data_IF_054672004914
#
_entry.id   IF_054672004914
#
_cell.length_a   1.000
_cell.length_b   1.000
_cell.length_c   1.000
_cell.angle_alpha   90.00
_cell.angle_beta   90.00
_cell.angle_gamma   90.00
#
_symmetry.space_group_name_H-M   'P 1'
#
loop_
_entity.id
_entity.type
_entity.pdbx_description
1 polymer ?
#
# COMPACT_ATOMS: atom_id res chain seq x y z
N UNK A 1 -13.15 -6.25 -6.60
CA UNK A 1 -11.86 -6.98 -7.44
C UNK A 1 -10.95 -6.02 -7.93
N UNK A 2 -9.35 -6.52 -8.51
CA UNK A 2 -8.88 -5.78 -8.33
C UNK A 2 -8.17 -5.61 -9.97
N UNK A 3 -9.60 -5.39 -10.36
CA UNK A 3 -9.28 -4.74 -12.36
C UNK A 3 -8.90 -3.53 -12.56
N UNK A 4 -9.09 -2.36 -11.45
CA UNK A 4 -8.75 -1.47 -11.89
C UNK A 4 -7.28 -1.03 -12.49
N UNK A 5 -6.22 -1.50 -11.69
CA UNK A 5 -4.63 -1.33 -11.50
C UNK A 5 -4.06 -1.99 -13.10
N UNK A 6 -4.91 -2.64 -13.63
CA UNK A 6 -4.62 -2.96 -15.17
C UNK A 6 -5.06 -2.11 -16.26
N UNK A 7 -5.88 -1.09 -16.13
CA UNK A 7 -6.59 -0.15 -17.13
C UNK A 7 -5.98 0.81 -16.76
N UNK A 8 -5.35 1.42 -18.03
CA UNK A 8 -4.70 2.88 -18.06
C UNK A 8 -6.02 3.83 -18.70
N UNK A 9 -6.39 5.12 -17.83
CA UNK A 9 -6.11 5.80 -17.50
C UNK A 9 -6.42 4.88 -15.85
N UNK A 10 -5.39 4.60 -14.65
CA UNK A 10 -5.23 4.35 -13.14
C UNK A 10 -6.40 5.09 -12.44
N UNK A 11 -7.50 6.27 -12.93
CA UNK A 11 -7.74 7.15 -12.22
C UNK A 11 -8.95 6.65 -11.48
N UNK A 12 -9.36 5.34 -11.66
CA UNK A 12 -10.40 4.64 -11.06
C UNK A 12 -10.06 3.77 -9.17
N UNK A 13 -8.58 3.73 -9.41
CA UNK A 13 -7.76 3.01 -8.39
C UNK A 13 -7.91 4.26 -6.81
N UNK A 14 -7.61 5.23 -8.04
CA UNK A 14 -7.07 6.80 -6.87
C UNK A 14 -8.26 7.04 -6.24
N UNK A 15 -9.38 7.41 -7.25
CA UNK A 15 -10.34 7.60 -6.95
C UNK A 15 -11.57 6.95 -5.84
N UNK A 16 -11.31 5.16 -5.75
CA UNK A 16 -11.30 4.50 -4.70
C UNK A 16 -10.96 4.84 -3.48
N UNK A 17 -10.07 4.76 -3.44
CA UNK A 17 -9.13 4.84 -2.30
C UNK A 17 -9.51 6.66 -1.46
N UNK A 18 -9.64 7.75 -2.57
CA UNK A 18 -9.79 8.87 -2.19
C UNK A 18 -11.46 8.79 -1.76
N UNK A 19 -12.34 8.34 -1.68
CA UNK A 19 -13.61 7.89 -1.35
C UNK A 19 -13.37 6.75 0.03
N UNK A 20 -12.19 6.05 0.05
CA UNK A 20 -11.83 4.99 1.23
C UNK A 20 -11.38 6.37 2.76
N UNK A 21 -10.49 7.19 1.97
CA UNK A 21 -9.77 7.80 3.09
C UNK A 21 -10.26 9.33 3.57
N UNK A 22 -11.70 9.24 2.37
CA UNK A 22 -13.03 10.46 3.15
C UNK A 22 -13.89 10.01 3.70
N UNK A 23 -13.95 8.48 4.01
CA UNK A 23 -15.16 7.80 4.68
C UNK A 23 -14.61 7.87 6.42
N UNK A 24 -13.47 7.76 6.52
CA UNK A 24 -12.89 7.78 8.25
C UNK A 24 -11.93 8.20 8.27
N UNK A 25 -11.41 8.95 9.12
CA UNK A 25 -10.23 10.05 9.57
C UNK A 25 -9.19 8.82 9.66
N UNK A 26 -8.27 8.65 8.52
CA UNK A 26 -7.33 7.36 8.43
C UNK A 26 -5.98 7.92 8.45
N UNK A 27 -5.16 7.61 9.00
CA UNK A 27 -3.49 8.51 9.23
C UNK A 27 -2.75 7.89 8.82
N UNK A 28 -2.78 6.41 8.13
CA UNK A 28 -1.86 6.01 7.38
C UNK A 28 -2.11 5.15 6.62
N UNK A 29 -1.72 4.61 5.23
CA UNK A 29 -2.12 3.48 4.11
C UNK A 29 -1.10 2.16 4.47
N UNK A 30 -1.36 1.19 4.46
CA UNK A 30 -0.76 -0.22 4.49
C UNK A 30 -0.99 -0.31 2.78
N UNK A 31 0.09 -0.67 2.21
CA UNK A 31 -0.26 -1.17 0.93
C UNK A 31 0.97 -2.34 0.97
N UNK A 32 0.00 -3.57 1.26
CA UNK A 32 0.73 -5.19 0.93
C UNK A 32 0.90 -5.37 -0.46
N UNK A 33 1.68 -5.89 -1.06
CA UNK A 33 2.08 -6.10 -2.28
C UNK A 33 2.87 -7.48 -2.59
N UNK A 34 2.38 -8.31 -3.53
CA UNK A 34 3.65 -9.67 -3.40
C UNK A 34 4.91 -9.27 -4.66
N UNK A 35 5.81 -9.60 -4.24
CA UNK A 35 7.32 -9.50 -4.90
C UNK A 35 7.07 -9.76 -6.72
N UNK A 36 6.37 -10.83 -6.89
CA UNK A 36 6.22 -11.22 -8.40
C UNK A 36 4.78 -10.07 -8.85
N UNK A 37 4.44 -9.11 -8.37
CA UNK A 37 3.79 -8.41 -9.52
C UNK A 37 4.61 -6.94 -9.90
N UNK A 38 4.56 -7.05 -10.69
CA UNK A 38 5.92 -5.88 -11.44
C UNK A 38 4.56 -4.98 -11.75
N UNK A 39 3.70 -4.79 -12.00
CA UNK A 39 2.67 -3.69 -12.01
C UNK A 39 2.52 -2.56 -10.76
N UNK A 40 2.28 -3.37 -9.40
CA UNK A 40 2.47 -3.01 -7.87
C UNK A 40 3.72 -1.87 -7.87
N UNK A 41 4.77 -2.83 -8.12
CA UNK A 41 6.38 -2.14 -8.18
C UNK A 41 6.54 -0.73 -8.63
N UNK A 42 6.02 -0.33 -9.92
CA UNK A 42 5.81 0.93 -10.35
C UNK A 42 4.56 2.08 -9.79
N UNK A 43 3.78 1.12 -9.16
CA UNK A 43 1.68 1.53 -8.73
C UNK A 43 2.66 2.08 -7.32
N UNK A 44 3.34 1.66 -6.24
CA UNK A 44 3.61 2.13 -5.23
C UNK A 44 4.24 3.75 -4.95
N UNK A 45 4.96 3.71 -6.06
CA UNK A 45 6.09 5.00 -5.96
C UNK A 45 4.66 6.07 -6.39
N UNK A 46 3.70 5.90 -7.33
CA UNK A 46 2.46 6.81 -7.68
C UNK A 46 1.60 7.18 -6.49
N UNK A 47 1.13 5.79 -5.52
CA UNK A 47 0.66 5.55 -4.53
C UNK A 47 1.37 6.25 -3.29
N UNK A 48 2.33 6.64 -3.13
CA UNK A 48 3.05 7.08 -2.27
C UNK A 48 3.07 8.67 -2.41
N UNK A 49 3.20 8.85 -3.90
CA UNK A 49 3.44 10.16 -4.21
C UNK A 49 1.91 11.25 -4.11
N UNK A 50 0.57 10.33 -4.19
CA UNK A 50 -0.81 10.52 -4.07
C UNK A 50 -1.44 10.81 -3.31
N UNK A 51 -0.94 9.95 -2.20
CA UNK A 51 -1.27 9.75 -0.66
C UNK A 51 -1.74 10.77 0.27
N UNK A 52 -2.39 11.57 0.60
CA UNK A 52 -2.23 13.11 1.62
C UNK A 52 -2.11 12.25 2.94
N UNK A 53 -1.99 10.33 3.19
CA UNK A 53 -1.25 10.26 4.20
C UNK A 53 -0.28 9.52 3.95
N UNK A 54 1.01 9.52 5.40
CA UNK A 54 1.95 8.02 5.32
C UNK A 54 1.59 6.51 5.04
N UNK A 55 1.95 6.47 3.85
CA UNK A 55 1.93 4.71 3.09
C UNK A 55 3.24 4.11 3.58
N UNK A 56 2.80 2.87 3.93
CA UNK A 56 3.62 1.58 4.77
C UNK A 56 3.76 0.65 3.30
N UNK A 57 4.53 0.62 2.16
CA UNK A 57 5.02 -0.73 1.66
C UNK A 57 5.42 -2.09 2.14
N UNK A 58 4.57 -2.74 2.21
CA UNK A 58 4.94 -4.18 2.72
C UNK A 58 5.17 -5.24 1.58
N UNK A 59 6.44 -6.08 1.40
CA UNK A 59 6.12 -6.54 -0.03
C UNK A 59 6.73 -8.22 0.80
N UNK A 60 5.86 -8.48 0.50
CA UNK A 60 5.23 -10.14 0.77
C UNK A 60 6.13 -11.06 -0.93
N UNK A 61 7.18 -11.82 -0.46
CA UNK A 61 7.85 -12.82 -0.95
C UNK A 61 6.84 -14.23 -0.95
N UNK A 62 8.10 -14.83 -1.36
CA UNK A 62 8.35 -16.58 -0.73
C UNK A 62 7.77 -16.53 0.80
N UNK A 63 7.08 -17.73 1.11
CA UNK A 63 6.99 -17.70 2.63
C UNK A 63 7.68 -18.28 3.20
N UNK A 64 9.31 -18.85 2.66
CA UNK A 64 10.54 -19.25 2.59
C UNK A 64 11.83 -17.91 2.81
N UNK A 65 11.17 -16.92 2.21
CA UNK A 65 12.02 -15.81 2.44
C UNK A 65 10.90 -14.04 3.07
N UNK A 66 10.12 -14.40 3.43
CA UNK A 66 9.05 -13.64 4.49
C UNK A 66 9.60 -13.82 5.44
N UNK A 67 10.38 -13.22 6.42
CA UNK A 67 10.58 -12.71 7.99
C UNK A 67 9.56 -12.06 8.91
N UNK A 68 8.70 -12.90 9.44
CA UNK A 68 7.18 -11.96 9.85
C UNK A 68 7.80 -11.32 11.29
N UNK A 69 8.91 -11.29 11.75
CA UNK A 69 9.45 -10.67 12.63
C UNK A 69 10.38 -9.19 12.11
N UNK A 70 10.27 -9.23 10.88
CA UNK A 70 10.43 -7.98 9.98
C UNK A 70 9.55 -7.10 10.06
N UNK A 71 8.18 -7.53 9.25
CA UNK A 71 7.32 -7.07 9.18
C UNK A 71 6.61 -6.34 10.16
N UNK A 72 6.43 -7.30 11.10
CA UNK A 72 5.69 -7.12 12.49
C UNK A 72 6.63 -5.72 12.72
N UNK A 73 7.75 -5.75 13.07
CA UNK A 73 8.71 -4.31 13.57
C UNK A 73 8.39 -3.36 12.48
N UNK A 74 8.25 -3.27 11.22
CA UNK A 74 8.05 -2.51 10.29
C UNK A 74 6.32 -1.94 10.60
N UNK A 75 5.40 -2.65 10.42
CA UNK A 75 3.92 -2.10 11.03
C UNK A 75 4.33 -1.75 12.92
N UNK A 76 5.04 -2.22 12.99
CA UNK A 76 4.81 -1.32 14.65
C UNK A 76 5.59 0.01 14.82
N UNK A 77 6.54 0.20 14.14
CA UNK A 77 7.27 1.48 14.29
C UNK A 77 6.22 2.61 12.79
N UNK A 78 5.69 1.78 12.46
CA UNK A 78 4.38 2.76 11.04
C UNK A 78 4.08 3.43 12.08
N UNK A 79 3.18 2.43 12.77
CA UNK A 79 2.05 3.02 13.87
C UNK A 79 2.21 3.72 14.92
N UNK A 80 3.49 3.89 15.56
CA UNK A 80 4.30 4.59 16.56
C UNK A 80 4.26 6.14 15.58
N UNK A 81 4.93 6.12 14.57
CA UNK A 81 5.08 7.49 13.86
C UNK A 81 4.00 7.66 13.19
N UNK A 82 2.33 7.58 13.14
CA UNK A 82 1.21 7.94 12.82
C UNK A 82 0.40 8.04 14.23
N UNK A 83 0.54 7.85 15.22
CA UNK A 83 0.28 7.79 16.45
C UNK A 83 -0.16 9.09 16.98
#
# INVERSE_FOLDING_TARGET
MMEDVFQRPNTRLYERMARCLAKTPVKGVILRRYLWCDLWHAEVYRVKDWSPVPVLDIEIGSPTQTDPHRQANRIQAFMEMIA
#
